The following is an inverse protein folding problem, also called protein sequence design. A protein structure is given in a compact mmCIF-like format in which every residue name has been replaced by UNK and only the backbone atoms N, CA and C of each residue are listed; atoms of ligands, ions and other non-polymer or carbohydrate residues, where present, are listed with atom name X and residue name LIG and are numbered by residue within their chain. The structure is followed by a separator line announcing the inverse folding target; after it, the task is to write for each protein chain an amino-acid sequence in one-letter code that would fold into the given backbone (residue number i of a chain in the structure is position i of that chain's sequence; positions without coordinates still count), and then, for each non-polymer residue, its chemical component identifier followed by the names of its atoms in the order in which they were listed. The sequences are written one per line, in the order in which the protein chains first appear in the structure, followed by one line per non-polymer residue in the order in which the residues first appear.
data_IF_395869744216
#
_entry.id   IF_395869744216
#
_cell.length_a   1.000
_cell.length_b   1.000
_cell.length_c   1.000
_cell.angle_alpha   90.00
_cell.angle_beta   90.00
_cell.angle_gamma   90.00
#
_symmetry.space_group_name_H-M   'P 1'
#
loop_
_entity.id
_entity.type
_entity.pdbx_description
1 polymer ?
#
# COMPACT_ATOMS: atom_id res chain seq x y z
N UNK A 1 12.18 -77.24 -25.17
CA UNK A 1 12.85 -76.32 -23.62
C UNK A 1 13.55 -74.80 -24.36
N UNK A 2 12.80 -73.77 -24.17
CA UNK A 2 12.62 -73.11 -23.75
C UNK A 2 13.62 -72.10 -23.58
N UNK A 3 14.02 -70.97 -23.72
CA UNK A 3 13.36 -69.82 -23.88
C UNK A 3 13.98 -68.74 -24.23
N UNK A 4 13.05 -67.94 -25.33
CA UNK A 4 13.70 -66.67 -25.94
C UNK A 4 13.20 -65.32 -25.48
N UNK A 5 14.27 -64.73 -24.84
CA UNK A 5 14.24 -63.69 -24.42
C UNK A 5 12.74 -62.83 -24.36
N UNK A 6 12.50 -62.13 -23.13
CA UNK A 6 11.54 -61.44 -22.82
C UNK A 6 10.93 -60.25 -23.23
N UNK A 7 9.84 -59.68 -23.90
CA UNK A 7 9.25 -58.63 -24.87
C UNK A 7 9.26 -57.69 -23.49
N UNK A 8 9.96 -56.40 -24.29
CA UNK A 8 9.74 -55.38 -23.24
C UNK A 8 8.61 -54.67 -23.73
N UNK A 9 7.28 -54.78 -22.72
CA UNK A 9 5.99 -54.30 -23.54
C UNK A 9 5.89 -52.73 -23.49
N UNK A 10 6.26 -52.27 -24.49
CA UNK A 10 5.80 -50.58 -24.77
C UNK A 10 4.56 -50.27 -24.11
N UNK A 11 4.85 -49.41 -23.44
CA UNK A 11 3.94 -48.59 -22.96
C UNK A 11 2.91 -47.87 -23.76
N UNK A 12 1.73 -48.37 -23.57
CA UNK A 12 0.40 -47.61 -24.14
C UNK A 12 0.25 -45.76 -24.11
N UNK A 13 0.61 -45.36 -24.44
CA UNK A 13 0.45 -43.33 -24.17
C UNK A 13 -1.10 -43.76 -23.88
N UNK A 14 -1.22 -43.66 -22.73
CA UNK A 14 -2.90 -43.60 -22.40
C UNK A 14 -3.11 -41.50 -22.29
N UNK A 15 -3.63 -41.43 -23.06
CA UNK A 15 -3.65 -39.41 -23.33
C UNK A 15 -4.88 -39.50 -22.09
N UNK A 16 -4.63 -38.86 -21.52
CA UNK A 16 -5.11 -38.30 -20.23
C UNK A 16 -5.82 -37.50 -20.29
N UNK A 17 -6.87 -37.42 -20.78
CA UNK A 17 -7.74 -35.60 -20.57
C UNK A 17 -7.74 -35.40 -19.22
N UNK A 18 -7.62 -33.47 -18.89
CA UNK A 18 -7.53 -32.96 -17.46
C UNK A 18 -8.57 -33.66 -16.36
N UNK A 19 -7.88 -33.96 -15.66
CA UNK A 19 -8.29 -34.52 -13.79
C UNK A 19 -9.57 -34.13 -13.60
N UNK A 20 -9.87 -34.73 -12.94
CA UNK A 20 -11.32 -33.84 -12.19
C UNK A 20 -10.99 -32.76 -11.28
N UNK A 21 -9.94 -33.03 -10.47
CA UNK A 21 -9.30 -32.05 -9.68
C UNK A 21 -9.11 -30.58 -10.38
N UNK A 22 -8.25 -30.74 -11.20
CA UNK A 22 -7.48 -29.79 -12.51
C UNK A 22 -8.49 -29.02 -13.08
N UNK A 23 -9.77 -29.73 -13.28
CA UNK A 23 -10.99 -28.97 -14.02
C UNK A 23 -11.69 -28.01 -12.78
N UNK A 24 -11.86 -28.52 -11.17
CA UNK A 24 -12.65 -27.81 -9.95
C UNK A 24 -11.31 -26.73 -9.32
N UNK A 25 -9.92 -26.76 -9.52
CA UNK A 25 -9.35 -25.76 -9.28
C UNK A 25 -9.21 -25.03 -10.32
N UNK A 26 -9.64 -24.94 -12.00
CA UNK A 26 -9.65 -23.87 -12.57
C UNK A 26 -11.12 -23.02 -12.28
N UNK A 27 -12.11 -23.95 -12.12
CA UNK A 27 -13.38 -23.34 -11.83
C UNK A 27 -13.30 -22.62 -10.52
N UNK A 28 -12.12 -23.39 -9.55
CA UNK A 28 -12.59 -22.32 -8.28
C UNK A 28 -11.52 -20.80 -8.49
N UNK A 29 -10.72 -21.01 -9.32
CA UNK A 29 -9.90 -19.45 -9.86
C UNK A 29 -10.60 -18.81 -10.51
N UNK A 30 -11.41 -19.40 -11.33
CA UNK A 30 -12.69 -18.40 -12.34
C UNK A 30 -13.62 -17.96 -11.25
N UNK A 31 -13.83 -18.33 -10.26
CA UNK A 31 -14.80 -17.64 -9.27
C UNK A 31 -13.90 -17.13 -8.44
N UNK A 32 -12.84 -16.78 -8.27
CA UNK A 32 -12.09 -16.37 -6.91
C UNK A 32 -11.62 -17.02 -5.80
N UNK A 33 -12.54 -18.20 -5.64
CA UNK A 33 -12.66 -18.86 -4.03
C UNK A 33 -11.34 -18.84 -3.70
N UNK A 34 -10.81 -18.95 -2.30
CA UNK A 34 -9.59 -19.58 -2.05
C UNK A 34 -9.38 -20.93 -1.20
N UNK A 35 -8.92 -22.04 -1.64
CA UNK A 35 -8.78 -22.71 -1.36
C UNK A 35 -7.46 -23.69 -1.09
N UNK A 36 -7.17 -24.90 -0.40
CA UNK A 36 -6.04 -25.12 -0.38
C UNK A 36 -5.61 -26.48 -1.64
N UNK A 37 -4.39 -26.53 -1.60
CA UNK A 37 -3.63 -27.42 -2.79
C UNK A 37 -3.76 -28.73 -2.54
N UNK A 38 -4.13 -29.13 -1.35
CA UNK A 38 -3.98 -30.13 -0.85
C UNK A 38 -5.40 -31.06 -0.10
N UNK A 39 -6.31 -29.88 -0.28
CA UNK A 39 -7.55 -30.71 -0.60
C UNK A 39 -7.90 -31.51 -1.57
N UNK A 40 -8.54 -32.77 -1.06
CA UNK A 40 -9.32 -33.82 -2.21
C UNK A 40 -10.56 -33.23 -3.10
N UNK A 41 -10.72 -33.92 -3.94
CA UNK A 41 -11.67 -34.15 -4.96
C UNK A 41 -13.47 -33.63 -4.40
N UNK A 42 -13.69 -34.45 -3.10
CA UNK A 42 -14.62 -34.05 -2.58
C UNK A 42 -15.27 -32.47 -2.02
N UNK A 43 -14.16 -32.40 -1.03
CA UNK A 43 -13.93 -30.56 -0.56
C UNK A 43 -13.93 -29.52 -1.62
N UNK A 44 -13.07 -30.31 -2.90
CA UNK A 44 -13.29 -29.09 -4.06
C UNK A 44 -14.43 -28.90 -4.54
N UNK A 45 -14.97 -30.00 -5.36
CA UNK A 45 -16.38 -29.90 -5.41
C UNK A 45 -17.36 -29.13 -4.61
N UNK A 46 -17.60 -29.69 -3.30
CA UNK A 46 -18.40 -28.84 -2.32
C UNK A 46 -17.99 -27.75 -2.03
N UNK A 47 -17.24 -26.70 -1.81
CA UNK A 47 -16.85 -25.31 -2.24
C UNK A 47 -17.07 -24.70 -3.66
N UNK A 48 -17.05 -25.51 -4.79
CA UNK A 48 -17.55 -24.36 -6.18
C UNK A 48 -19.23 -24.89 -6.25
N UNK A 49 -19.66 -25.97 -5.94
CA UNK A 49 -21.04 -26.04 -5.82
C UNK A 49 -21.61 -25.08 -4.71
N UNK A 50 -21.07 -24.59 -3.59
CA UNK A 50 -21.70 -23.80 -2.77
C UNK A 50 -21.33 -22.27 -2.64
N UNK A 51 -20.16 -22.14 -3.93
CA UNK A 51 -19.99 -20.71 -4.66
C UNK A 51 -21.52 -20.73 -5.84
N UNK A 52 -21.28 -21.38 -6.88
CA UNK A 52 -22.29 -21.07 -7.96
C UNK A 52 -23.42 -21.43 -7.68
N UNK A 53 -24.22 -22.04 -6.10
CA UNK A 53 -25.31 -22.11 -5.47
C UNK A 53 -25.75 -20.86 -4.50
N UNK A 54 -24.57 -20.24 -4.31
CA UNK A 54 -24.61 -18.89 -3.45
C UNK A 54 -25.12 -17.52 -4.47
N UNK A 55 -24.01 -17.93 -5.89
CA UNK A 55 -24.47 -16.43 -7.12
C UNK A 55 -25.92 -16.76 -7.36
N UNK A 56 -26.75 -18.66 -7.59
CA UNK A 56 -28.08 -18.18 -7.97
C UNK A 56 -29.24 -17.75 -7.63
N UNK A 57 -28.56 -17.48 -5.58
CA UNK A 57 -29.64 -16.44 -5.23
C UNK A 57 -29.88 -15.06 -4.65
N UNK A 58 -28.71 -14.25 -5.98
CA UNK A 58 -28.58 -12.91 -5.70
C UNK A 58 -28.97 -12.19 -6.98
N UNK A 59 -30.23 -12.75 -8.10
CA UNK A 59 -30.74 -11.96 -9.01
C UNK A 59 -32.14 -11.54 -8.64
N UNK A 60 -32.62 -10.48 -8.50
CA UNK A 60 -33.96 -10.03 -8.92
C UNK A 60 -33.41 -8.77 -10.18
N UNK A 61 -33.33 -8.95 -11.48
CA UNK A 61 -34.05 -7.66 -12.36
C UNK A 61 -33.27 -6.48 -12.36
N UNK A 62 -32.33 -5.96 -13.55
CA UNK A 62 -32.03 -5.08 -14.41
C UNK A 62 -33.39 -4.88 -15.44
N UNK A 63 -33.97 -4.58 -15.30
CA UNK A 63 -35.07 -4.22 -16.46
C UNK A 63 -36.14 -2.48 -16.32
N UNK A 64 -35.46 -1.71 -15.99
CA UNK A 64 -36.33 -0.27 -16.68
C UNK A 64 -35.83 0.81 -15.40
N UNK A 65 -34.94 1.42 -16.22
CA UNK A 65 -34.18 3.07 -16.38
C UNK A 65 -33.44 3.22 -16.71
N UNK A 66 -34.03 3.29 -18.42
CA UNK A 66 -33.32 4.74 -19.11
C UNK A 66 -34.72 5.49 -19.63
N UNK A 67 -33.79 6.81 -19.48
CA UNK A 67 -34.81 8.49 -19.64
C UNK A 67 -35.80 8.91 -19.16
N UNK A 68 -35.14 10.29 -18.92
CA UNK A 68 -36.25 11.22 -18.49
C UNK A 68 -35.79 11.37 -16.93
N UNK A 69 -34.97 12.92 -16.96
CA UNK A 69 -34.94 14.08 -16.22
C UNK A 69 -35.81 14.23 -15.45
N UNK A 70 -35.21 15.27 -14.33
CA UNK A 70 -35.10 16.42 -13.82
C UNK A 70 -35.55 16.88 -11.98
N UNK A 71 -34.77 17.11 -11.82
CA UNK A 71 -34.51 18.06 -10.19
C UNK A 71 -35.74 18.44 -9.56
N UNK A 72 -35.96 18.39 -8.50
CA UNK A 72 -35.96 19.59 -7.24
C UNK A 72 -36.27 18.84 -5.90
N UNK A 73 -35.29 19.59 -5.20
CA UNK A 73 -35.41 20.08 -3.53
C UNK A 73 -36.24 19.31 -2.33
N UNK A 74 -36.06 18.61 -1.44
CA UNK A 74 -36.65 18.95 -0.90
C UNK A 74 -35.74 18.43 0.81
N UNK A 75 -34.95 19.30 1.68
CA UNK A 75 -34.39 18.72 3.01
C UNK A 75 -35.38 18.62 4.07
N UNK A 76 -35.37 17.70 4.52
CA UNK A 76 -36.03 17.09 5.89
C UNK A 76 -35.53 16.00 6.76
N UNK A 77 -34.48 16.25 7.89
CA UNK A 77 -34.94 15.75 9.40
C UNK A 77 -33.83 14.45 9.77
N UNK A 78 -32.74 15.37 10.46
CA UNK A 78 -32.31 14.54 11.30
C UNK A 78 -33.17 13.53 12.43
N UNK A 79 -32.45 12.43 12.67
CA UNK A 79 -33.00 11.44 13.73
C UNK A 79 -33.15 10.16 12.89
N UNK A 80 -32.15 8.99 12.66
CA UNK A 80 -33.12 7.94 13.03
C UNK A 80 -31.93 6.90 11.99
N UNK A 81 -30.86 6.16 12.40
CA UNK A 81 -30.57 4.92 12.19
C UNK A 81 -29.37 4.81 13.20
N UNK A 82 -30.21 3.95 14.19
CA UNK A 82 -29.19 2.93 14.98
C UNK A 82 -29.33 1.60 14.37
N UNK A 83 -27.26 2.32 14.16
CA UNK A 83 -26.42 1.27 13.07
C UNK A 83 -25.85 0.45 14.89
N UNK A 84 -26.63 -0.86 14.80
CA UNK A 84 -26.46 -2.32 15.28
C UNK A 84 -25.40 -2.64 14.84
N UNK A 85 -23.85 -2.32 15.19
CA UNK A 85 -22.64 -3.18 15.18
C UNK A 85 -22.41 -3.66 15.92
N UNK A 86 -22.87 -5.48 15.71
CA UNK A 86 -22.86 -6.03 17.07
C UNK A 86 -20.98 -6.19 17.37
N UNK A 87 -20.72 -5.49 18.80
CA UNK A 87 -19.60 -5.66 19.08
C UNK A 87 -18.93 -7.26 19.20
N UNK A 88 -18.00 -7.82 18.23
CA UNK A 88 -17.12 -8.98 18.43
C UNK A 88 -15.98 -7.99 18.77
N UNK A 89 -16.24 -7.66 20.35
CA UNK A 89 -14.84 -7.26 21.17
C UNK A 89 -14.02 -8.70 21.08
N UNK A 90 -12.96 -8.43 20.24
CA UNK A 90 -11.67 -9.03 20.38
C UNK A 90 -10.97 -8.88 21.16
N UNK A 91 -10.66 -9.34 22.51
CA UNK A 91 -9.97 -9.19 23.67
C UNK A 91 -8.61 -8.85 23.02
N UNK A 92 -7.98 -8.13 23.79
CA UNK A 92 -6.02 -7.71 23.12
C UNK A 92 -5.18 -8.60 23.53
N UNK A 93 -4.94 -9.55 22.25
CA UNK A 93 -4.32 -10.64 21.91
C UNK A 93 -2.85 -9.48 22.34
N UNK A 94 -2.28 -10.23 23.20
CA UNK A 94 -1.06 -9.77 23.88
C UNK A 94 -0.16 -10.22 22.63
N UNK A 95 0.10 -8.74 21.61
CA UNK A 95 1.27 -8.98 20.45
C UNK A 95 2.56 -9.58 21.09
N UNK A 96 3.32 -10.29 20.39
CA UNK A 96 4.56 -10.86 20.51
C UNK A 96 5.14 -9.40 20.24
N UNK A 97 6.62 -9.70 20.86
CA UNK A 97 7.82 -8.54 20.53
C UNK A 97 7.97 -8.69 19.00
N UNK A 98 7.90 -9.78 18.51
CA UNK A 98 7.57 -10.00 17.12
C UNK A 98 7.08 -9.27 16.25
N UNK A 99 5.62 -9.58 16.60
CA UNK A 99 4.66 -8.96 15.64
C UNK A 99 4.74 -7.28 15.89
N UNK A 100 4.89 -6.77 17.57
CA UNK A 100 5.37 -5.64 17.54
C UNK A 100 6.39 -4.45 16.53
N UNK A 101 7.57 -5.34 16.47
CA UNK A 101 8.39 -4.42 15.70
C UNK A 101 8.31 -4.66 14.27
N UNK A 102 7.34 -5.61 13.39
CA UNK A 102 6.62 -6.35 12.32
C UNK A 102 6.03 -4.79 12.49
N UNK A 103 4.98 -4.93 13.13
CA UNK A 103 3.81 -3.71 13.02
C UNK A 103 4.44 -2.12 13.15
N UNK A 104 5.43 -1.71 13.90
CA UNK A 104 6.20 -0.77 14.06
C UNK A 104 6.87 -0.27 12.96
N UNK A 105 7.37 -1.37 12.19
CA UNK A 105 8.49 -1.05 11.31
C UNK A 105 7.61 -0.91 10.20
N UNK A 106 6.81 -1.41 9.83
CA UNK A 106 5.17 -1.14 8.58
C UNK A 106 4.94 -0.02 8.65
N UNK A 107 4.70 0.63 9.73
CA UNK A 107 4.27 1.95 10.33
C UNK A 107 5.46 2.99 9.89
N UNK A 108 6.57 2.69 10.43
CA UNK A 108 7.71 3.64 10.10
C UNK A 108 7.87 3.51 8.47
N UNK A 109 7.86 2.91 7.99
CA UNK A 109 8.47 2.50 6.12
C UNK A 109 7.11 2.98 5.50
N UNK A 110 6.05 3.45 6.17
CA UNK A 110 4.73 3.78 5.54
C UNK A 110 5.51 5.08 4.52
N UNK A 111 4.89 5.54 3.48
CA UNK A 111 5.22 6.48 2.08
C UNK A 111 4.36 7.31 2.28
N UNK A 112 4.77 8.72 2.21
CA UNK A 112 3.97 9.87 2.33
C UNK A 112 4.36 11.12 1.10
N UNK A 113 3.41 10.87 0.64
CA UNK A 113 4.04 11.83 -0.93
C UNK A 113 3.97 13.22 0.17
N UNK A 114 5.31 14.18 -0.02
CA UNK A 114 5.33 15.34 0.61
C UNK A 114 6.58 16.33 -0.18
N UNK A 115 5.84 17.65 -0.28
CA UNK A 115 6.55 18.64 -0.89
C UNK A 115 7.52 19.51 0.18
N UNK A 116 9.12 19.59 0.06
CA UNK A 116 9.69 20.04 1.13
C UNK A 116 10.67 21.36 0.25
N UNK A 117 10.69 22.77 1.29
CA UNK A 117 11.42 23.76 1.09
C UNK A 117 12.47 23.63 2.07
N UNK A 118 13.29 24.09 2.13
CA UNK A 118 14.86 24.31 2.90
C UNK A 118 14.34 26.22 3.65
N UNK A 119 13.99 25.97 4.50
CA UNK A 119 14.01 27.17 4.76
C UNK A 119 15.62 28.15 6.09
N UNK A 120 16.18 26.62 5.50
CA UNK A 120 17.71 27.30 6.32
C UNK A 120 18.60 27.94 5.84
N UNK A 121 18.54 29.57 5.88
CA UNK A 121 19.21 30.85 5.64
C UNK A 121 21.01 30.39 5.37
N UNK A 122 21.71 28.85 5.91
CA UNK A 122 22.74 28.60 5.85
C UNK A 122 23.24 27.16 4.31
N UNK A 123 21.69 27.12 4.39
CA UNK A 123 22.14 25.48 3.35
C UNK A 123 20.80 25.99 2.25
N UNK A 124 20.29 26.96 2.60
CA UNK A 124 19.30 27.34 1.65
C UNK A 124 19.96 27.21 -0.41
N UNK A 125 20.89 26.81 -0.84
CA UNK A 125 21.26 26.57 -2.00
C UNK A 125 21.53 25.31 -2.32
N UNK A 126 21.30 24.89 -1.63
CA UNK A 126 21.24 23.07 -1.91
C UNK A 126 20.15 22.05 -2.41
N UNK A 127 20.42 20.98 -2.84
CA UNK A 127 19.48 20.41 -4.11
C UNK A 127 19.09 19.60 -3.23
N UNK A 128 19.50 19.04 -2.55
CA UNK A 128 19.08 17.78 -1.66
C UNK A 128 20.10 17.93 -0.13
N UNK A 129 19.19 16.87 0.89
CA UNK A 129 20.12 16.75 2.02
C UNK A 129 20.26 15.58 2.81
N UNK A 130 20.63 14.89 3.39
CA UNK A 130 20.92 13.35 3.66
C UNK A 130 20.50 13.27 5.06
N UNK A 131 19.17 12.64 5.23
CA UNK A 131 18.50 12.17 6.73
C UNK A 131 18.64 11.04 7.27
N UNK A 132 19.09 10.68 8.47
CA UNK A 132 19.02 9.62 8.92
C UNK A 132 18.83 9.42 10.12
N UNK A 133 17.65 8.29 10.57
CA UNK A 133 16.60 8.03 11.45
C UNK A 133 16.83 6.70 12.18
N UNK A 134 17.08 6.20 12.96
CA UNK A 134 17.49 5.02 13.76
C UNK A 134 17.13 4.74 15.17
N UNK A 135 16.71 3.54 15.53
CA UNK A 135 15.32 2.80 15.84
C UNK A 135 15.97 1.87 16.10
N UNK A 136 16.28 0.99 17.72
CA UNK A 136 16.29 -0.64 17.97
C UNK A 136 15.65 -1.45 17.46
N UNK A 137 13.83 -0.69 17.28
CA UNK A 137 12.18 -1.25 17.07
C UNK A 137 12.70 -1.48 15.53
N UNK A 138 12.73 -0.38 14.79
CA UNK A 138 12.51 -0.07 13.32
C UNK A 138 13.62 -0.38 12.31
N UNK A 139 15.10 -0.42 12.86
CA UNK A 139 16.27 0.10 12.05
C UNK A 139 16.48 0.90 12.17
N UNK A 140 17.73 1.45 10.80
CA UNK A 140 18.13 2.41 10.42
C UNK A 140 17.59 3.03 9.09
N UNK A 141 17.38 3.94 8.81
CA UNK A 141 16.28 4.63 7.71
C UNK A 141 17.31 5.81 7.50
N UNK A 142 18.34 5.87 6.16
CA UNK A 142 18.91 6.67 5.43
C UNK A 142 18.43 7.21 3.84
N UNK A 143 17.71 8.27 3.95
CA UNK A 143 17.15 8.51 2.53
C UNK A 143 18.15 9.93 2.13
N UNK A 144 18.38 10.32 1.30
CA UNK A 144 18.76 11.39 0.22
C UNK A 144 17.48 12.07 -0.34
N UNK A 145 16.94 13.28 0.15
CA UNK A 145 15.70 13.74 -0.17
C UNK A 145 15.71 15.40 -0.81
N UNK A 146 15.54 15.51 -1.93
CA UNK A 146 15.96 16.62 -3.13
C UNK A 146 14.45 17.37 -2.20
N UNK A 147 15.02 18.72 -2.67
CA UNK A 147 14.65 20.44 -2.28
C UNK A 147 13.70 20.78 -3.27
N UNK A 148 12.35 21.33 -3.39
CA UNK A 148 11.64 21.96 -4.11
C UNK A 148 11.01 21.06 -5.08
N UNK A 149 11.17 19.42 -5.05
CA UNK A 149 10.53 18.35 -5.85
C UNK A 149 9.93 17.78 -4.69
N UNK A 150 8.59 17.16 -5.36
CA UNK A 150 7.40 15.91 -5.23
C UNK A 150 8.06 15.12 -4.95
N UNK A 151 8.21 14.47 -3.44
CA UNK A 151 8.91 13.46 -3.04
C UNK A 151 7.76 12.06 -1.87
N UNK A 152 8.43 10.97 -2.02
CA UNK A 152 7.69 10.45 -0.97
C UNK A 152 9.09 9.82 0.16
N UNK A 153 8.78 9.76 1.38
CA UNK A 153 9.64 9.82 2.44
C UNK A 153 8.57 8.90 3.27
N UNK A 154 9.45 8.22 4.28
CA UNK A 154 9.07 7.06 5.11
C UNK A 154 8.65 8.16 6.41
N UNK A 155 7.27 7.87 7.20
CA UNK A 155 6.50 8.51 8.32
C UNK A 155 8.03 8.98 8.88
N UNK A 156 8.53 7.59 9.34
CA UNK A 156 9.75 7.85 10.68
C UNK A 156 10.59 9.28 10.42
N UNK A 157 11.00 9.32 9.07
CA UNK A 157 11.69 10.30 8.85
C UNK A 157 10.94 11.88 8.74
N UNK A 158 10.06 11.64 8.32
CA UNK A 158 8.67 13.12 8.39
C UNK A 158 8.49 13.67 9.90
N UNK A 159 8.90 12.55 10.75
CA UNK A 159 8.39 12.63 11.88
C UNK A 159 9.26 13.72 12.71
N UNK A 160 10.80 13.36 11.91
CA UNK A 160 11.68 13.78 12.76
C UNK A 160 12.22 15.26 11.81
N UNK A 161 12.06 15.02 10.24
CA UNK A 161 11.90 16.48 9.46
C UNK A 161 11.17 17.60 10.04
N UNK A 162 9.56 16.91 10.58
CA UNK A 162 8.72 17.79 11.18
C UNK A 162 9.31 18.61 12.45
N UNK A 163 9.89 17.50 13.25
CA UNK A 163 10.65 18.65 14.76
C UNK A 163 12.08 19.13 14.20
N UNK A 164 12.79 19.23 13.35
CA UNK A 164 14.04 19.99 12.86
C UNK A 164 13.60 21.46 12.82
N UNK A 165 14.51 22.01 13.87
CA UNK A 165 14.72 23.29 13.85
C UNK A 165 16.07 24.02 13.57
N UNK A 166 16.05 25.27 12.86
CA UNK A 166 17.33 25.95 12.26
C UNK A 166 17.29 27.05 13.62
N UNK A 167 18.78 28.26 14.01
CA UNK A 167 18.55 28.85 14.69
C UNK A 167 19.00 30.12 13.85
N UNK A 168 18.44 31.31 13.59
CA UNK A 168 18.06 32.57 12.58
C UNK A 168 18.74 33.69 13.05
N UNK A 169 19.46 34.66 12.87
CA UNK A 169 20.07 35.49 13.74
C UNK A 169 19.50 36.84 12.87
N UNK A 170 18.54 37.82 13.37
CA UNK A 170 17.79 38.80 13.06
C UNK A 170 18.53 39.99 13.71
N UNK A 171 18.41 41.31 12.88
CA UNK A 171 19.09 42.52 13.22
C UNK A 171 17.93 43.16 13.54
N UNK A 172 17.47 43.82 14.56
CA UNK A 172 15.96 44.98 14.79
C UNK A 172 17.40 45.62 15.78
N UNK A 173 16.78 47.23 14.94
CA UNK A 173 17.53 48.32 15.74
C UNK A 173 16.89 48.52 17.21
N UNK A 174 17.62 48.87 17.77
CA UNK A 174 17.04 48.87 19.26
C UNK A 174 16.33 50.49 18.96
N UNK A 175 14.97 50.70 19.57
CA UNK A 175 14.33 52.25 18.96
C UNK A 175 14.84 53.00 20.48
N UNK A 176 15.79 52.84 21.38
CA UNK A 176 16.01 53.91 22.45
C UNK A 176 17.24 54.41 22.37
N UNK A 177 18.20 53.21 22.12
CA UNK A 177 19.63 52.90 21.61
C UNK A 177 20.65 53.74 20.48
N UNK A 178 19.62 53.36 18.83
CA UNK A 178 19.95 53.31 18.18
C UNK A 178 20.74 52.17 17.18
N UNK A 179 21.10 51.26 17.86
CA UNK A 179 22.32 50.42 17.91
C UNK A 179 21.68 49.11 16.96
N UNK A 180 21.79 48.38 16.61
CA UNK A 180 21.66 46.91 15.75
C UNK A 180 22.00 45.74 16.50
N UNK A 181 21.08 45.34 17.38
CA UNK A 181 20.89 44.16 18.29
C UNK A 181 20.20 43.13 17.29
N UNK A 182 21.24 42.02 17.31
CA UNK A 182 21.21 40.41 16.80
C UNK A 182 20.05 40.12 18.06
N UNK A 183 18.81 39.75 17.22
CA UNK A 183 18.20 38.57 17.81
C UNK A 183 18.55 37.17 17.54
N UNK A 184 18.46 36.07 18.36
CA UNK A 184 18.30 34.77 18.11
C UNK A 184 16.99 34.30 18.18
N UNK A 185 16.27 33.81 17.45
CA UNK A 185 15.17 33.18 17.30
C UNK A 185 15.64 31.91 16.85
N UNK A 186 14.56 30.74 16.97
CA UNK A 186 14.57 29.00 16.69
C UNK A 186 13.23 29.27 15.39
N UNK A 187 13.80 28.60 14.09
CA UNK A 187 12.50 28.40 13.30
C UNK A 187 12.57 27.14 12.59
N UNK A 188 11.48 26.61 12.43
CA UNK A 188 11.59 25.25 11.61
C UNK A 188 12.76 24.94 10.15
N UNK A 189 13.81 23.94 10.17
CA UNK A 189 14.40 24.01 9.40
C UNK A 189 13.79 23.88 8.00
N UNK A 190 12.73 23.06 8.03
CA UNK A 190 11.83 22.71 6.82
C UNK A 190 10.62 22.95 6.73
N UNK A 191 10.02 23.75 5.64
CA UNK A 191 8.64 23.85 5.43
C UNK A 191 8.12 22.73 4.46
N UNK A 192 7.39 22.06 4.89
CA UNK A 192 7.00 20.12 4.58
C UNK A 192 5.03 20.70 4.35
N UNK A 193 5.08 20.25 3.15
CA UNK A 193 3.75 20.36 2.80
C UNK A 193 3.39 19.02 2.27
N UNK A 194 2.33 18.15 3.15
CA UNK A 194 1.30 16.62 2.56
C UNK A 194 0.56 17.13 1.78
N UNK A 195 0.87 16.03 0.32
CA UNK A 195 0.42 16.01 -0.73
C UNK A 195 -0.54 14.58 -0.30
N UNK A 196 -1.62 14.79 -0.72
CA UNK A 196 -2.37 13.38 -1.36
C UNK A 196 -1.52 12.36 -1.82
N UNK A 197 -1.91 10.99 -1.43
CA UNK A 197 -1.47 9.90 -2.00
C UNK A 197 -1.94 9.97 -3.35
N UNK A 198 -1.27 9.30 -3.88
CA UNK A 198 -1.61 9.16 -5.42
C UNK A 198 -2.95 8.23 -5.39
N UNK A 199 -3.14 8.30 -6.68
CA UNK A 199 -4.53 8.22 -7.60
C UNK A 199 -4.53 6.65 -7.96
N UNK A 200 -5.52 5.69 -7.85
CA UNK A 200 -5.35 4.65 -8.31
C UNK A 200 -4.52 4.14 -9.61
N UNK A 201 -4.81 4.98 -10.65
CA UNK A 201 -4.82 5.35 -12.08
C UNK A 201 -3.18 5.98 -11.92
N UNK A 202 -2.74 6.33 -11.15
CA UNK A 202 -1.20 7.21 -11.54
C UNK A 202 -0.38 5.87 -10.85
N UNK A 203 -0.94 5.11 -9.37
CA UNK A 203 -0.38 3.95 -9.02
C UNK A 203 -0.52 2.93 -10.56
N UNK A 204 -1.22 2.44 -11.31
CA UNK A 204 -0.53 2.36 -12.28
C UNK A 204 -0.01 2.35 -13.28
N UNK A 205 -0.33 3.54 -14.05
CA UNK A 205 0.93 4.27 -15.06
C UNK A 205 2.40 4.39 -14.15
N UNK A 206 2.47 4.32 -12.90
CA UNK A 206 3.84 4.57 -12.06
C UNK A 206 3.98 2.49 -12.10
N UNK A 207 3.52 1.64 -11.56
CA UNK A 207 3.64 0.43 -12.02
C UNK A 207 4.62 -0.01 -13.07
N UNK A 208 3.58 0.14 -14.39
CA UNK A 208 3.96 -0.11 -15.69
C UNK A 208 5.35 0.76 -15.90
N UNK A 209 5.44 1.73 -15.70
CA UNK A 209 6.76 2.62 -15.64
C UNK A 209 7.93 1.42 -14.77
N UNK A 210 7.56 1.36 -14.04
CA UNK A 210 8.79 0.73 -13.27
C UNK A 210 9.05 -0.94 -14.11
N UNK A 211 8.08 -1.37 -13.94
CA UNK A 211 8.01 -2.42 -14.67
C UNK A 211 8.85 -2.35 -16.07
N UNK A 212 8.38 -1.54 -16.92
CA UNK A 212 9.32 -0.91 -18.36
C UNK A 212 10.78 -0.50 -17.95
N UNK A 213 11.06 0.08 -16.80
CA UNK A 213 12.54 -0.01 -16.59
C UNK A 213 13.16 -0.86 -15.60
N UNK A 214 12.72 -1.89 -15.48
CA UNK A 214 13.41 -3.04 -15.19
C UNK A 214 13.12 -4.25 -16.31
N UNK A 215 12.85 -3.82 -16.75
CA UNK A 215 13.25 -4.96 -18.67
C UNK A 215 14.11 -4.22 -19.19
N UNK A 216 14.35 -3.17 -19.23
CA UNK A 216 15.32 -2.72 -20.27
C UNK A 216 17.06 -2.52 -19.72
N UNK A 217 16.90 -2.54 -18.13
CA UNK A 217 18.28 -2.35 -17.49
C UNK A 217 18.79 -3.68 -17.95
N UNK A 218 18.16 -5.35 -18.24
CA UNK A 218 18.80 -6.65 -18.18
C UNK A 218 20.46 -7.08 -19.39
N UNK A 219 19.89 -6.17 -20.74
CA UNK A 219 20.40 -6.39 -21.67
C UNK A 219 21.62 -5.73 -22.26
N UNK A 220 22.78 -4.71 -20.94
CA UNK A 220 23.83 -4.43 -21.12
C UNK A 220 24.89 -4.73 -20.31
N UNK A 221 24.93 -5.82 -19.44
CA UNK A 221 26.36 -5.72 -19.19
C UNK A 221 26.33 -7.58 -19.98
#
# INVERSE_FOLDING_TARGET
MTNSVDQIETQDEEVLGPTELESLIERADLLGLKYDKRWGVEKMRELVNAAVNAEANQLPDLKAAAEAAVTTNTEVSAATLTNAVAAVAVAPKEETLSEKRYRLKQEANKLVRVHIMNMNPARKDWESDTYTVGNSLIGTITRTIPFNVDWHVEQALLNVLQERECTVFSQKKNPNTGAMETKMRKIKELHIAILPPLTPEELKALAQRQAMAAGTDHDED
#
